data_IF_659498419005
#
_entry.id   IF_659498419005
#
_cell.length_a   1.000
_cell.length_b   1.000
_cell.length_c   1.000
_cell.angle_alpha   90.00
_cell.angle_beta   90.00
_cell.angle_gamma   90.00
#
_symmetry.space_group_name_H-M   'P 1'
#
loop_
_entity.id
_entity.type
_entity.pdbx_description
1 polymer ?
#
# COMPACT_ATOMS: atom_id res chain seq x y z
N UNK A 1 10.92 2.51 -12.20
CA UNK A 1 10.29 2.98 -11.20
C UNK A 1 8.61 2.79 -11.24
N UNK A 2 8.07 2.55 -12.60
CA UNK A 2 6.72 2.37 -13.18
C UNK A 2 6.82 0.87 -12.81
N UNK A 3 7.79 -0.07 -13.08
CA UNK A 3 7.50 -1.74 -12.41
C UNK A 3 7.46 -1.66 -10.90
N UNK A 4 7.95 -1.08 -10.05
CA UNK A 4 7.00 -1.36 -8.50
C UNK A 4 6.00 -0.84 -8.69
N UNK A 5 5.39 0.32 -9.31
CA UNK A 5 4.10 0.65 -9.16
C UNK A 5 3.46 0.01 -9.86
N UNK A 6 3.64 -0.35 -10.93
CA UNK A 6 2.61 -1.47 -11.79
C UNK A 6 2.47 -2.81 -10.85
N UNK A 7 3.98 -3.39 -10.66
CA UNK A 7 3.93 -4.80 -9.38
C UNK A 7 3.13 -4.92 -8.21
N UNK A 8 3.13 -3.51 -7.62
CA UNK A 8 1.83 -3.01 -6.56
C UNK A 8 0.82 -3.16 -6.37
N UNK A 9 0.35 -2.78 -8.04
CA UNK A 9 -1.04 -2.25 -8.57
C UNK A 9 -1.48 -3.70 -8.77
N UNK A 10 -0.58 -4.92 -9.48
CA UNK A 10 -0.83 -5.90 -9.54
C UNK A 10 -1.27 -6.87 -8.85
N UNK A 11 -0.08 -6.69 -7.65
CA UNK A 11 -0.36 -7.72 -6.50
C UNK A 11 -1.66 -7.24 -5.48
N UNK A 12 -2.32 -5.59 -5.54
CA UNK A 12 -3.41 -5.32 -4.95
C UNK A 12 -4.68 -6.02 -6.04
N UNK A 13 -4.56 -6.18 -7.20
CA UNK A 13 -5.66 -6.72 -8.08
C UNK A 13 -5.70 -8.17 -7.73
N UNK A 14 -4.80 -9.12 -7.47
CA UNK A 14 -4.70 -10.66 -7.32
C UNK A 14 -4.83 -10.96 -6.02
N UNK A 15 -5.17 -9.83 -5.28
CA UNK A 15 -5.74 -9.92 -3.21
C UNK A 15 -7.04 -9.50 -3.58
N UNK A 16 -7.55 -9.88 -4.68
CA UNK A 16 -8.88 -8.68 -5.10
C UNK A 16 -9.25 -7.64 -4.54
N UNK A 17 -8.46 -6.86 -5.08
CA UNK A 17 -9.05 -5.14 -4.87
C UNK A 17 -9.48 -4.69 -6.06
N UNK A 18 -10.89 -4.20 -6.27
CA UNK A 18 -11.10 -3.37 -7.39
C UNK A 18 -10.01 -2.25 -7.83
N UNK A 19 -10.31 -2.58 -9.00
CA UNK A 19 -8.87 -1.32 -9.72
C UNK A 19 -9.56 -0.19 -9.47
N UNK A 20 -10.64 0.11 -9.67
CA UNK A 20 -11.47 1.30 -9.44
C UNK A 20 -10.99 1.99 -8.08
N UNK A 21 -10.39 1.25 -6.79
CA UNK A 21 -10.52 1.49 -5.66
C UNK A 21 -8.87 1.82 -5.61
N UNK A 22 -7.75 0.85 -5.96
CA UNK A 22 -6.35 0.82 -6.03
C UNK A 22 -5.87 2.56 -5.79
N UNK A 23 -6.27 3.39 -6.79
CA UNK A 23 -5.62 4.84 -6.69
C UNK A 23 -5.83 5.69 -5.15
N UNK A 24 -6.85 5.41 -4.77
CA UNK A 24 -7.34 5.90 -3.51
C UNK A 24 -6.58 5.16 -2.36
N UNK A 25 -6.46 3.89 -2.33
CA UNK A 25 -5.81 2.82 -1.63
C UNK A 25 -4.60 2.76 -0.92
N UNK A 26 -3.65 3.32 -2.41
CA UNK A 26 -2.41 3.44 -2.70
C UNK A 26 -2.21 5.11 -1.81
N UNK A 27 -3.11 6.20 -2.20
CA UNK A 27 -3.01 7.01 -1.85
C UNK A 27 -3.15 7.21 0.06
N UNK A 28 -4.02 6.00 0.27
CA UNK A 28 -4.41 6.25 1.99
C UNK A 28 -3.22 5.25 2.13
N UNK A 29 -2.87 4.20 1.90
CA UNK A 29 -1.00 3.40 2.16
C UNK A 29 -0.29 4.32 2.48
N UNK A 30 0.18 5.32 0.89
CA UNK A 30 1.37 6.08 1.07
C UNK A 30 1.32 6.65 2.03
N UNK A 31 -0.23 7.80 2.45
CA UNK A 31 -0.15 8.70 3.83
C UNK A 31 0.56 7.96 5.08
N UNK A 32 -0.15 6.94 5.34
CA UNK A 32 0.38 6.05 6.37
C UNK A 32 1.45 5.75 6.45
N UNK A 33 2.08 4.92 5.35
CA UNK A 33 3.65 4.79 5.33
C UNK A 33 4.70 5.99 5.94
N UNK A 34 4.52 7.57 5.09
CA UNK A 34 5.01 8.53 5.24
C UNK A 34 4.69 9.46 6.86
N UNK A 35 3.77 8.99 7.46
CA UNK A 35 3.21 9.57 8.32
C UNK A 35 4.12 8.98 9.30
N UNK A 36 4.90 7.27 9.73
CA UNK A 36 5.35 6.48 10.51
C UNK A 36 6.28 5.87 9.69
N UNK A 37 7.50 6.20 9.55
CA UNK A 37 8.32 5.25 8.90
C UNK A 37 8.64 4.17 9.78
N UNK A 38 8.84 2.84 9.56
CA UNK A 38 8.74 1.53 9.68
C UNK A 38 7.87 1.33 10.43
N UNK A 39 6.55 1.48 10.15
CA UNK A 39 5.26 1.30 10.64
C UNK A 39 5.63 -0.80 10.05
N UNK A 40 5.05 -1.87 10.68
CA UNK A 40 4.81 -2.75 10.06
C UNK A 40 3.49 -3.14 9.92
N UNK A 41 3.54 -4.63 9.53
CA UNK A 41 1.86 -5.04 8.66
C UNK A 41 1.38 -4.65 9.58
N UNK A 42 1.36 -5.35 11.02
CA UNK A 42 0.08 -5.36 11.48
C UNK A 42 -0.81 -3.91 11.66
N UNK A 43 -0.22 -3.50 12.50
CA UNK A 43 -0.33 -2.05 12.52
C UNK A 43 -0.47 -1.06 11.49
N UNK A 44 0.03 -1.26 9.94
CA UNK A 44 -0.81 -0.75 9.11
C UNK A 44 -2.38 -1.09 8.47
N UNK A 45 -2.43 -3.02 8.83
CA UNK A 45 -3.90 -2.66 8.49
C UNK A 45 -4.59 -2.41 9.15
N UNK A 46 -4.54 -2.37 10.80
CA UNK A 46 -5.25 -1.87 11.58
C UNK A 46 -5.75 -0.52 11.31
N UNK A 47 -4.49 0.40 10.66
CA UNK A 47 -4.52 1.50 10.18
C UNK A 47 -5.55 1.83 9.44
N UNK A 48 -5.40 1.31 8.14
CA UNK A 48 -6.29 0.80 6.86
C UNK A 48 -7.41 0.31 7.20
N UNK A 49 -7.83 -0.43 8.21
CA UNK A 49 -9.07 -0.90 8.46
C UNK A 49 -9.87 -0.03 9.36
N UNK A 50 -9.46 0.89 10.05
CA UNK A 50 -9.84 2.48 10.64
C UNK A 50 -10.50 3.26 9.65
N UNK A 51 -9.57 2.97 8.51
CA UNK A 51 -9.82 4.04 6.90
C UNK A 51 -11.42 3.48 6.30
N UNK A 52 -11.85 2.25 6.81
CA UNK A 52 -12.65 1.72 6.24
C UNK A 52 -12.82 0.35 5.10
N UNK A 53 -10.84 0.79 5.04
CA UNK A 53 -10.23 -0.11 4.03
C UNK A 53 -10.12 -1.60 4.53
N UNK A 54 -11.50 -2.54 4.25
CA UNK A 54 -11.06 -3.86 4.79
C UNK A 54 -11.09 -5.45 3.48
N UNK A 55 -10.70 -4.52 2.29
CA UNK A 55 -10.81 -5.65 1.66
C UNK A 55 -9.65 -6.18 1.12
N UNK A 56 -8.20 -5.88 1.57
CA UNK A 56 -7.00 -6.63 1.29
C UNK A 56 -6.21 -6.24 3.24
N UNK A 57 -5.53 -7.81 2.87
CA UNK A 57 -5.08 -7.48 4.14
C UNK A 57 -3.22 -7.08 3.46
N UNK A 58 -2.63 -6.23 4.01
CA UNK A 58 -1.18 -5.81 3.26
C UNK A 58 -0.11 -6.81 3.94
N UNK A 59 0.64 -7.93 3.46
CA UNK A 59 1.63 -8.41 3.67
C UNK A 59 2.75 -7.23 4.18
N UNK A 60 3.79 -8.66 4.61
CA UNK A 60 5.00 -7.59 4.64
C UNK A 60 6.00 -7.85 2.98
N UNK A 61 5.91 -8.62 1.87
CA UNK A 61 6.74 -7.96 0.81
C UNK A 61 5.62 -6.67 0.17
N UNK A 62 4.20 -7.04 0.47
CA UNK A 62 3.65 -5.58 -0.09
C UNK A 62 3.87 -4.44 0.30
N UNK A 63 3.78 -4.26 1.71
CA UNK A 63 4.69 -3.12 2.50
C UNK A 63 5.96 -2.80 1.66
N UNK A 64 6.33 -3.43 1.88
CA UNK A 64 8.20 -3.41 0.86
C UNK A 64 7.83 -2.73 -0.28
N UNK A 65 7.61 -3.23 -1.17
CA UNK A 65 7.25 -2.82 -2.42
C UNK A 65 6.70 -1.59 -2.38
N UNK A 66 5.92 -0.64 -1.55
CA UNK A 66 4.61 0.34 -1.24
C UNK A 66 6.00 1.45 -0.83
N UNK A 67 6.91 1.32 0.57
CA UNK A 67 7.98 2.01 0.53
C UNK A 67 8.93 1.93 -0.33
N UNK A 68 9.11 1.31 -1.14
CA UNK A 68 10.20 1.62 -2.21
C UNK A 68 9.93 2.27 -3.07
N UNK A 69 8.52 2.23 -3.60
CA UNK A 69 7.55 3.41 -4.41
C UNK A 69 7.94 4.65 -3.92
N UNK A 70 7.49 4.70 -2.83
CA UNK A 70 7.68 6.18 -2.08
C UNK A 70 8.66 7.02 -1.79
N UNK A 71 9.51 5.80 -2.03
CA UNK A 71 11.46 6.27 -1.86
C UNK A 71 12.18 6.79 -3.25
N UNK A 72 11.41 6.07 -4.22
CA UNK A 72 11.33 6.09 -5.49
C UNK A 72 11.09 7.53 -6.39
N UNK A 73 9.77 8.02 -5.58
CA UNK A 73 9.00 9.49 -5.83
C UNK A 73 10.00 10.71 -5.08
N UNK A 74 10.50 10.33 -4.14
CA UNK A 74 11.10 11.18 -3.26
C UNK A 74 12.37 11.74 -3.42
N UNK A 75 13.51 10.83 -4.49
CA UNK A 75 14.40 11.26 -4.88
C UNK A 75 14.44 11.76 -6.69
#
# INVERSE_FOLDING_TARGET
MEDLKLLLIDRLKSKGMDSALIPAFLKALTSLISSEPGIDPAHINQKLLSLGWNEVTIDYHCLQIAIACLEAETK
#
